data_IF_843697149318
#
_entry.id   IF_843697149318
#
_cell.length_a   1.000
_cell.length_b   1.000
_cell.length_c   1.000
_cell.angle_alpha   90.00
_cell.angle_beta   90.00
_cell.angle_gamma   90.00
#
_symmetry.space_group_name_H-M   'P 1'
#
loop_
_entity.id
_entity.type
_entity.pdbx_description
1 polymer ?
#
# COMPACT_ATOMS: atom_id res chain seq x y z
N UNK A 1 -21.66 9.74 3.68
CA UNK A 1 -20.51 8.42 4.02
C UNK A 1 -19.19 8.67 3.82
N UNK A 2 -17.71 8.49 4.41
CA UNK A 2 -16.67 8.85 3.56
C UNK A 2 -16.00 7.30 3.05
N UNK A 3 -14.88 7.66 2.03
CA UNK A 3 -14.27 6.07 2.59
C UNK A 3 -13.42 5.51 3.41
N UNK A 4 -13.11 4.62 3.84
CA UNK A 4 -12.19 4.27 4.98
C UNK A 4 -10.76 4.44 4.78
N UNK A 5 -10.54 4.58 5.61
CA UNK A 5 -8.80 5.34 5.66
C UNK A 5 -7.94 4.50 5.07
N UNK A 6 -6.76 4.64 4.04
CA UNK A 6 -6.25 3.92 3.98
C UNK A 6 -4.69 3.55 4.79
N UNK A 7 -4.70 2.39 5.10
CA UNK A 7 -3.36 2.04 6.18
C UNK A 7 -2.46 1.39 5.70
N UNK A 8 -0.99 2.16 6.29
CA UNK A 8 0.15 1.92 5.29
C UNK A 8 0.44 0.82 5.18
N UNK A 9 0.90 -0.20 4.35
CA UNK A 9 1.10 -1.81 4.41
C UNK A 9 2.50 -1.58 3.17
N UNK A 10 3.89 -2.05 3.63
CA UNK A 10 4.41 -2.25 2.99
C UNK A 10 4.19 -3.16 1.86
N UNK A 11 5.05 -3.22 0.54
CA UNK A 11 3.87 -3.59 -0.80
C UNK A 11 4.31 -5.47 -0.12
N UNK A 12 5.56 -5.67 0.11
CA UNK A 12 5.86 -7.62 0.02
C UNK A 12 4.85 -7.74 1.23
N UNK A 13 4.51 -6.52 2.36
CA UNK A 13 3.09 -7.51 3.28
C UNK A 13 1.50 -7.66 2.51
N UNK A 14 1.25 -6.81 1.52
CA UNK A 14 -0.04 -6.80 0.79
C UNK A 14 0.63 -8.20 -0.44
N UNK A 15 1.51 -8.51 -0.36
CA UNK A 15 1.86 -9.57 -1.63
C UNK A 15 1.81 -11.01 -0.74
N UNK A 16 2.24 -10.57 0.76
CA UNK A 16 1.68 -12.45 1.58
C UNK A 16 0.58 -12.06 2.53
N UNK A 17 -0.41 -11.31 2.47
CA UNK A 17 -1.56 -11.25 2.93
C UNK A 17 -2.77 -12.11 2.33
N UNK A 18 -3.06 -12.64 2.64
CA UNK A 18 -4.07 -13.40 2.25
C UNK A 18 -5.36 -13.05 2.97
N UNK A 19 -6.68 -12.77 1.65
CA UNK A 19 -7.67 -12.46 1.89
C UNK A 19 -7.56 -11.49 2.42
N UNK A 20 -7.47 -10.11 1.59
CA UNK A 20 -7.17 -8.48 2.01
C UNK A 20 -8.08 -8.10 0.99
N UNK A 21 -8.94 -8.69 0.43
CA UNK A 21 -9.73 -8.06 -0.80
C UNK A 21 -10.90 -7.05 0.06
N UNK A 22 -11.15 -5.97 -0.54
CA UNK A 22 -12.24 -4.67 -0.12
C UNK A 22 -11.51 -3.98 0.99
N UNK A 23 -9.89 -4.26 1.46
CA UNK A 23 -9.37 -3.46 2.58
C UNK A 23 -9.06 -2.32 1.64
N UNK A 24 -9.01 -0.94 2.21
CA UNK A 24 -8.49 0.39 1.76
C UNK A 24 -6.79 0.11 2.02
N UNK A 25 -5.54 0.44 0.94
CA UNK A 25 -4.58 0.68 1.88
C UNK A 25 -3.59 1.41 1.19
N UNK A 26 -2.48 1.69 1.79
CA UNK A 26 -1.87 2.75 1.02
C UNK A 26 -0.14 1.92 0.84
N UNK A 27 0.39 2.34 -0.27
CA UNK A 27 1.63 1.34 -0.20
C UNK A 27 2.32 2.33 -1.03
N UNK A 28 3.70 1.74 -1.20
CA UNK A 28 4.77 2.46 -1.98
C UNK A 28 5.38 1.69 -3.27
N UNK A 29 5.73 1.98 -4.27
CA UNK A 29 6.77 0.72 -5.08
C UNK A 29 6.91 1.51 -6.18
N UNK A 30 7.76 0.83 -7.52
CA UNK A 30 8.48 1.26 -8.12
C UNK A 30 7.76 1.55 -8.91
N UNK A 31 7.60 2.26 -10.47
CA UNK A 31 6.78 1.37 -11.11
C UNK A 31 7.86 1.45 -12.43
N UNK A 32 7.41 -0.06 -12.69
CA UNK A 32 7.99 -0.75 -13.60
C UNK A 32 7.09 -0.59 -14.64
N UNK A 33 5.76 -0.69 -15.20
CA UNK A 33 4.84 -0.89 -16.31
C UNK A 33 4.10 -0.16 -16.29
N UNK A 34 3.66 0.22 -17.39
CA UNK A 34 2.17 1.50 -17.78
C UNK A 34 1.58 1.06 -18.85
N UNK A 35 0.21 0.36 -18.55
CA UNK A 35 -0.47 0.21 -20.12
C UNK A 35 -1.63 0.68 -20.05
N UNK A 36 -1.69 2.08 -20.74
CA UNK A 36 -2.45 2.71 -20.77
C UNK A 36 -3.94 2.64 -21.16
N UNK A 37 -3.78 1.86 -22.41
CA UNK A 37 -4.93 1.04 -23.24
C UNK A 37 -6.19 0.35 -22.13
N UNK A 38 -5.27 -0.20 -21.13
CA UNK A 38 -6.22 -1.45 -19.93
C UNK A 38 -5.87 -0.39 -18.74
N UNK A 39 -5.85 0.66 -18.48
CA UNK A 39 -5.55 1.34 -17.35
C UNK A 39 -4.59 0.63 -16.46
N UNK A 40 -3.70 0.59 -16.69
CA UNK A 40 -2.92 -0.74 -15.58
C UNK A 40 -1.16 -0.48 -15.51
N UNK A 41 -1.36 -0.52 -14.30
CA UNK A 41 0.48 -0.21 -14.10
C UNK A 41 1.00 -1.27 -12.73
N UNK A 42 2.02 -1.62 -13.10
CA UNK A 42 2.56 -2.93 -12.22
C UNK A 42 3.84 -2.05 -11.37
N UNK A 43 3.28 -1.96 -10.15
CA UNK A 43 4.52 -1.63 -8.58
C UNK A 43 5.57 -2.79 -8.61
N UNK A 44 6.25 -2.21 -8.47
CA UNK A 44 7.38 -3.31 -8.03
C UNK A 44 8.75 -2.60 -6.96
N UNK A 45 8.90 -4.17 -5.72
CA UNK A 45 9.54 -3.75 -4.86
C UNK A 45 10.57 -4.63 -4.36
N UNK A 46 12.07 -4.72 -3.99
CA UNK A 46 12.45 -5.55 -3.18
C UNK A 46 12.95 -5.73 -2.15
N UNK A 47 12.57 -6.95 -1.46
CA UNK A 47 12.72 -7.12 -0.30
C UNK A 47 13.06 -8.37 0.33
N UNK A 48 14.35 -8.71 0.87
CA UNK A 48 14.99 -9.91 1.14
C UNK A 48 15.47 -10.68 0.23
N UNK A 49 15.88 -10.00 -0.53
CA UNK A 49 16.19 -10.94 -2.24
C UNK A 49 14.88 -11.08 -2.97
N UNK A 50 14.01 -10.84 -2.29
CA UNK A 50 12.80 -11.52 -3.12
C UNK A 50 11.96 -10.40 -4.37
N UNK A 51 12.13 -10.35 -5.38
CA UNK A 51 11.15 -9.08 -6.18
C UNK A 51 9.65 -9.05 -5.66
N UNK A 52 8.70 -8.33 -5.51
CA UNK A 52 7.44 -8.36 -5.45
C UNK A 52 6.72 -7.40 -6.05
N UNK A 53 5.55 -8.01 -6.57
CA UNK A 53 4.75 -6.81 -7.64
C UNK A 53 3.39 -6.91 -7.32
N UNK A 54 2.90 -5.28 -7.79
CA UNK A 54 1.40 -5.38 -7.33
C UNK A 54 1.44 -4.69 -8.88
N UNK A 55 -0.17 -4.73 -9.22
CA UNK A 55 -0.91 -4.44 -9.82
C UNK A 55 -1.84 -2.86 -9.47
N UNK A 56 -1.47 -2.07 -10.33
CA UNK A 56 -2.52 -0.94 -10.00
C UNK A 56 -3.33 -0.50 -11.40
N UNK A 57 -4.72 -0.77 -11.04
CA UNK A 57 -5.64 -0.16 -12.12
C UNK A 57 -6.04 1.33 -11.45
N UNK A 58 -5.37 2.06 -13.01
CA UNK A 58 -5.07 3.42 -12.52
C UNK A 58 -6.62 4.42 -13.32
N UNK A 59 -7.93 4.08 -13.82
CA UNK A 59 -8.75 3.85 -14.67
C UNK A 59 -9.32 5.60 -13.91
N UNK A 60 -9.38 5.43 -12.35
CA UNK A 60 -9.58 6.82 -11.81
C UNK A 60 -8.64 7.91 -11.08
N UNK A 61 -7.36 7.49 -12.12
CA UNK A 61 -6.04 8.56 -11.28
C UNK A 61 -5.84 8.83 -12.68
N UNK A 62 -6.26 8.77 -13.90
CA UNK A 62 -5.85 8.92 -15.37
C UNK A 62 -6.36 10.48 -15.50
N UNK A 63 -5.60 11.76 -16.28
CA UNK A 63 -4.48 11.04 -16.96
C UNK A 63 -3.34 11.39 -15.62
N UNK A 64 -2.29 10.53 -15.85
CA UNK A 64 -1.14 11.45 -15.07
C UNK A 64 0.36 10.74 -15.87
N UNK A 65 1.08 11.67 -15.29
CA UNK A 65 2.14 10.99 -16.06
C UNK A 65 3.43 10.31 -15.92
N UNK A 66 3.05 9.11 -16.55
CA UNK A 66 3.80 8.15 -15.87
C UNK A 66 5.50 7.93 -16.23
N UNK A 67 6.52 8.11 -15.17
CA UNK A 67 7.94 7.87 -15.28
C UNK A 67 8.27 6.61 -14.21
N UNK A 68 8.56 5.94 -15.46
CA UNK A 68 9.03 4.56 -15.55
C UNK A 68 10.27 4.82 -14.61
N UNK A 69 10.24 3.64 -13.40
CA UNK A 69 11.68 3.90 -12.47
C UNK A 69 11.55 4.53 -11.29
N UNK A 70 10.65 5.68 -11.44
CA UNK A 70 10.39 6.54 -10.24
C UNK A 70 9.33 6.04 -9.37
N UNK A 71 9.59 6.46 -8.14
CA UNK A 71 8.70 5.42 -6.89
C UNK A 71 7.31 6.06 -6.75
N UNK A 72 6.37 5.21 -6.79
CA UNK A 72 5.00 6.08 -6.53
C UNK A 72 4.33 5.26 -5.65
N UNK A 73 3.44 6.11 -4.71
CA UNK A 73 2.93 6.20 -3.86
C UNK A 73 1.04 5.82 -4.18
N UNK A 74 0.60 4.44 -3.93
CA UNK A 74 -1.22 4.33 -4.27
C UNK A 74 -1.57 4.42 -2.71
N UNK A 75 -2.91 5.01 -3.48
CA UNK A 75 -3.92 4.55 -2.22
C UNK A 75 -5.18 4.16 -2.89
N UNK A 76 -5.56 3.07 -2.52
CA UNK A 76 -6.63 2.41 -2.93
C UNK A 76 -7.52 0.76 -2.41
N UNK A 77 -8.20 0.86 -3.30
CA UNK A 77 -9.08 -0.73 -2.53
C UNK A 77 -8.52 -1.65 -2.99
N UNK A 78 -8.04 -2.86 -2.27
CA UNK A 78 -7.66 -4.39 -2.90
C UNK A 78 -8.97 -4.85 -3.62
N UNK A 79 -8.85 -5.26 -4.82
CA UNK A 79 -9.77 -5.82 -5.65
C UNK A 79 -9.43 -7.43 -5.30
N UNK A 80 -9.01 -7.78 -6.51
CA UNK A 80 -8.29 -9.43 -6.21
C UNK A 80 -7.15 -9.45 -6.72
N UNK A 81 -6.52 -10.57 -6.66
CA UNK A 81 -5.53 -11.29 -6.75
C UNK A 81 -5.45 -11.92 -8.32
N UNK A 82 -4.93 -11.19 -9.61
CA UNK A 82 -4.66 -12.02 -10.72
C UNK A 82 -3.83 -12.74 -10.70
N UNK A 83 -3.47 -13.72 -11.14
CA UNK A 83 -2.38 -15.02 -11.14
C UNK A 83 -1.19 -14.88 -9.88
N UNK A 84 -1.69 -14.66 -8.99
CA UNK A 84 -1.06 -14.61 -7.53
C UNK A 84 -0.17 -12.59 -7.21
N UNK A 85 -0.79 -12.04 -8.26
CA UNK A 85 -0.30 -10.61 -7.75
C UNK A 85 -1.36 -9.84 -7.81
N UNK A 86 -1.51 -8.91 -5.99
CA UNK A 86 -2.51 -8.13 -6.00
C UNK A 86 -2.80 -7.27 -6.79
N UNK A 87 -4.62 -6.77 -6.88
CA UNK A 87 -4.71 -5.53 -7.82
C UNK A 87 -5.20 -4.75 -6.78
N UNK A 88 -4.61 -3.17 -7.32
CA UNK A 88 -5.31 -2.25 -6.55
C UNK A 88 -6.07 -1.44 -7.33
N UNK A 89 -7.47 -0.94 -6.72
CA UNK A 89 -8.29 -0.17 -7.96
C UNK A 89 -7.79 1.08 -7.15
N UNK A 90 -6.55 1.81 -8.04
CA UNK A 90 -6.48 3.25 -7.19
C UNK A 90 -7.81 3.99 -7.26
N UNK A 91 -7.17 5.23 -6.01
CA UNK A 91 -8.44 6.13 -5.98
C UNK A 91 -7.25 7.30 -6.14
N UNK A 92 -5.96 7.13 -5.49
CA UNK A 92 -4.78 7.91 -6.03
C UNK A 92 -3.77 7.55 -5.94
N UNK A 93 -2.92 7.74 -7.06
CA UNK A 93 -1.79 7.69 -7.31
C UNK A 93 -0.50 8.53 -7.73
N UNK A 94 0.62 8.63 -6.97
CA UNK A 94 1.39 9.62 -6.94
C UNK A 94 3.07 9.78 -7.22
N UNK A 95 3.85 9.90 -7.93
CA UNK A 95 5.06 9.95 -7.99
C UNK A 95 5.71 10.64 -6.66
N UNK A 96 6.48 9.92 -5.91
CA UNK A 96 7.06 9.95 -4.73
C UNK A 96 8.41 10.53 -5.02
N UNK A 97 8.67 10.32 -5.79
CA UNK A 97 10.29 10.70 -6.44
C UNK A 97 11.45 11.81 -5.49
N UNK A 98 12.41 11.15 -4.78
CA UNK A 98 13.25 11.17 -4.05
C UNK A 98 13.20 11.44 -2.56
N UNK A 99 11.91 10.40 -2.48
CA UNK A 99 11.61 10.18 -0.61
C UNK A 99 12.74 9.66 -0.68
N UNK A 100 13.07 9.12 0.70
CA UNK A 100 13.70 8.44 1.36
C UNK A 100 13.05 7.14 2.29
N UNK A 101 13.30 6.11 0.98
CA UNK A 101 11.94 4.69 1.39
C UNK A 101 12.51 4.27 3.07
N UNK A 102 13.63 3.95 3.87
CA UNK A 102 14.09 3.78 4.51
C UNK A 102 13.56 4.43 6.31
N UNK A 103 13.44 5.52 5.61
CA UNK A 103 12.71 6.62 6.77
C UNK A 103 11.42 6.24 6.71
N UNK A 104 10.68 6.07 5.28
CA UNK A 104 9.47 5.88 5.37
C UNK A 104 9.36 4.65 6.19
N UNK A 105 9.78 3.49 5.93
CA UNK A 105 9.61 2.59 6.62
C UNK A 105 9.49 2.34 7.60
N UNK A 106 10.50 3.45 8.38
CA UNK A 106 10.83 3.62 9.48
C UNK A 106 9.80 4.48 10.80
N UNK A 107 9.08 5.42 9.46
CA UNK A 107 8.05 6.11 10.51
C UNK A 107 6.65 5.32 10.14
N UNK A 108 6.86 4.49 9.34
CA UNK A 108 5.75 3.51 9.14
C UNK A 108 5.37 2.26 10.44
N UNK A 109 6.48 1.88 10.59
CA UNK A 109 7.00 0.90 12.28
C UNK A 109 6.88 1.51 13.59
N UNK A 110 7.43 2.82 13.71
CA UNK A 110 7.10 3.53 14.55
C UNK A 110 5.65 4.22 14.71
N UNK A 111 4.85 4.49 14.20
CA UNK A 111 3.55 4.19 13.75
C UNK A 111 2.39 3.16 14.81
N UNK A 112 3.02 2.63 13.44
CA UNK A 112 2.26 1.02 14.31
C UNK A 112 2.55 0.86 15.66
N UNK A 113 3.98 0.68 16.19
CA UNK A 113 4.26 0.75 17.47
C UNK A 113 3.56 1.56 18.34
N UNK A 114 3.04 2.78 18.51
CA UNK A 114 2.43 3.77 19.16
C UNK A 114 1.25 3.35 19.52
N UNK A 115 0.49 2.76 18.16
CA UNK A 115 -0.56 2.41 18.50
C UNK A 115 -1.19 1.04 18.95
N UNK A 116 -0.02 0.15 18.79
CA UNK A 116 -0.16 -0.71 20.03
C UNK A 116 0.23 -0.32 21.17
N UNK A 117 1.06 -0.14 21.39
CA UNK A 117 1.48 1.02 23.13
C UNK A 117 0.25 1.24 23.33
N UNK A 118 -0.70 2.10 22.85
CA UNK A 118 -1.81 2.95 23.30
C UNK A 118 -3.06 1.69 23.70
N UNK A 119 -3.27 0.97 22.35
CA UNK A 119 -4.52 0.24 22.54
C UNK A 119 -4.29 -1.04 23.34
N UNK A 120 -3.04 -1.73 23.59
CA UNK A 120 -2.59 -2.63 24.90
C UNK A 120 -2.94 -1.84 26.19
N UNK A 121 -2.55 -0.43 26.13
CA UNK A 121 -3.17 -0.07 27.59
C UNK A 121 -4.58 -0.05 28.12
N UNK A 122 -5.48 0.39 27.00
CA UNK A 122 -7.05 0.34 26.93
C UNK A 122 -7.00 -0.99 27.17
N UNK A 123 -6.49 -1.71 26.90
CA UNK A 123 -7.06 -3.51 27.76
C UNK A 123 -6.58 -4.03 29.15
N UNK A 124 -5.92 -3.11 29.23
CA UNK A 124 -5.34 -3.30 30.78
C UNK A 124 -6.33 -2.26 32.00
N UNK A 125 -6.45 -1.29 31.23
CA UNK A 125 -7.46 -0.53 32.05
C UNK A 125 -8.90 -0.90 32.32
N UNK A 126 -9.40 -1.89 31.30
CA UNK A 126 -10.57 -2.38 31.33
C UNK A 126 -10.76 -3.45 32.46
N UNK A 127 -9.74 -4.00 32.31
CA UNK A 127 -9.34 -5.32 33.48
C UNK A 127 -9.44 -4.98 34.89
N UNK A 128 -9.13 -3.62 35.21
CA UNK A 128 -8.77 -3.03 36.60
C UNK A 128 -9.81 -2.40 36.91
N UNK A 129 -11.42 -2.44 36.59
CA UNK A 129 -12.58 -2.09 36.86
C UNK A 129 -13.41 -3.08 36.63
N UNK A 130 -13.16 -4.40 36.82
CA UNK A 130 -13.92 -5.49 36.82
C UNK A 130 -13.99 -6.32 38.90
#
# INVERSE_FOLDING_TARGET
>A
MLPRPGDFQLLWEVCSSAGTEGKTIRTVGRLSSYHARISEAILIMHHNSTLYQLAVYTALVEPFEAHLGSDYMVLGEIEATEGNIPVIQARLLMCVDGITLPLLERAIQEQRKYFQERDGRSDLETEEVK
#
